data_IF_675569766080
#
_entry.id   IF_675569766080
#
_cell.length_a   1.000
_cell.length_b   1.000
_cell.length_c   1.000
_cell.angle_alpha   90.00
_cell.angle_beta   90.00
_cell.angle_gamma   90.00
#
_symmetry.space_group_name_H-M   'P 1'
#
loop_
_entity.id
_entity.type
_entity.pdbx_description
1 polymer ?
#
# COMPACT_ATOMS: atom_id res chain seq x y z
N UNK A 1 -4.46 -17.56 13.19
CA UNK A 1 -4.93 -18.61 14.43
C UNK A 1 -3.83 -18.37 15.20
N UNK A 2 -2.63 -17.92 15.13
CA UNK A 2 -1.86 -17.67 16.60
C UNK A 2 -1.52 -16.17 17.06
N UNK A 3 -2.46 -15.14 16.61
CA UNK A 3 -2.94 -13.92 17.19
C UNK A 3 -2.59 -13.58 18.40
N UNK A 4 -3.35 -14.39 19.21
CA UNK A 4 -3.05 -14.36 20.88
C UNK A 4 -1.75 -15.03 21.34
N UNK A 5 -1.38 -15.86 20.46
CA UNK A 5 0.29 -16.37 21.27
C UNK A 5 1.64 -15.62 20.79
N UNK A 6 1.39 -14.70 19.29
CA UNK A 6 2.12 -14.16 18.97
C UNK A 6 1.91 -12.48 19.85
N UNK A 7 0.94 -12.30 20.60
CA UNK A 7 0.26 -11.36 21.08
C UNK A 7 0.14 -9.70 20.03
N UNK A 8 -0.36 -9.84 19.32
CA UNK A 8 -0.26 -9.27 18.05
C UNK A 8 -1.92 -9.11 17.67
N UNK A 9 -2.25 -7.81 16.95
CA UNK A 9 -3.62 -7.43 16.78
C UNK A 9 -4.06 -8.25 15.34
N UNK A 10 -4.91 -9.21 15.44
CA UNK A 10 -5.05 -9.29 13.95
C UNK A 10 -5.57 -8.72 13.17
N UNK A 11 -6.79 -7.47 13.97
CA UNK A 11 -6.91 -6.76 12.64
C UNK A 11 -6.56 -5.31 12.87
N UNK A 12 -6.40 -4.67 11.46
CA UNK A 12 -6.21 -3.80 11.26
C UNK A 12 -4.65 -3.12 10.53
N UNK A 13 -4.35 -4.49 10.21
CA UNK A 13 -2.65 -4.94 9.72
C UNK A 13 -2.70 -4.20 8.33
N UNK A 14 -1.22 -4.23 8.27
CA UNK A 14 -0.66 -3.63 6.59
C UNK A 14 0.07 -4.70 5.95
N UNK A 15 -0.07 -4.14 4.67
CA UNK A 15 0.72 -5.10 3.82
C UNK A 15 1.55 -3.85 2.90
N UNK A 16 2.95 -4.02 3.07
CA UNK A 16 4.31 -3.31 2.27
C UNK A 16 5.10 -4.10 1.49
N UNK A 17 5.44 -3.51 0.43
CA UNK A 17 6.57 -3.86 -0.34
C UNK A 17 6.84 -2.80 -1.05
N UNK A 18 8.29 -3.42 -1.72
CA UNK A 18 8.95 -2.56 -3.05
C UNK A 18 8.69 -3.18 -4.15
N UNK A 19 9.39 -2.86 -5.41
CA UNK A 19 9.04 -3.29 -6.58
C UNK A 19 8.38 -4.55 -6.86
N UNK A 20 8.33 -5.84 -6.99
CA UNK A 20 7.95 -7.21 -7.10
C UNK A 20 7.53 -7.20 -5.94
N UNK A 21 7.34 -6.78 -4.44
CA UNK A 21 6.98 -7.02 -3.55
C UNK A 21 5.96 -5.72 -3.15
N UNK A 22 6.12 -5.03 -3.80
CA UNK A 22 4.75 -3.76 -3.93
C UNK A 22 3.53 -4.41 -4.78
N UNK A 23 4.01 -4.94 -5.87
CA UNK A 23 2.78 -5.83 -6.87
C UNK A 23 2.34 -6.80 -5.86
N UNK A 24 2.89 -7.64 -4.93
CA UNK A 24 2.42 -8.85 -4.10
C UNK A 24 1.68 -8.19 -3.37
N UNK A 25 2.35 -7.13 -2.36
CA UNK A 25 1.32 -6.17 -1.68
C UNK A 25 0.04 -5.93 -1.99
N UNK A 26 0.02 -5.19 -2.99
CA UNK A 26 -1.21 -4.86 -3.85
C UNK A 26 -2.19 -5.84 -4.02
N UNK A 27 -1.76 -7.15 -4.77
CA UNK A 27 -2.57 -7.94 -5.38
C UNK A 27 -3.12 -8.34 -3.89
N UNK A 28 -2.32 -8.84 -2.93
CA UNK A 28 -3.18 -8.92 -1.66
C UNK A 28 -4.13 -8.74 -1.22
N UNK A 29 -3.60 -7.03 -0.88
CA UNK A 29 -4.88 -5.90 -0.45
C UNK A 29 -6.20 -6.36 -0.72
N UNK A 30 -6.57 -6.66 -1.86
CA UNK A 30 -7.57 -7.11 -2.36
C UNK A 30 -8.51 -8.33 -1.51
N UNK A 31 -9.92 -7.99 -1.23
CA UNK A 31 -10.57 -8.73 -0.50
C UNK A 31 -10.40 -10.00 -0.99
N UNK A 32 -11.18 -10.06 -2.45
CA UNK A 32 -11.32 -11.07 -3.20
C UNK A 32 -9.87 -12.35 -3.59
N UNK A 33 -8.91 -11.57 -3.16
CA UNK A 33 -7.59 -12.40 -3.20
C UNK A 33 -7.76 -13.28 -2.15
N UNK A 34 -7.92 -12.50 -0.98
CA UNK A 34 -7.77 -13.60 0.25
C UNK A 34 -9.18 -14.79 0.02
N UNK A 35 -10.28 -14.91 -0.22
CA UNK A 35 -11.00 -15.57 -0.34
C UNK A 35 -10.81 -16.59 -1.48
N UNK A 36 -9.91 -16.05 -2.66
CA UNK A 36 -9.57 -17.47 -3.39
C UNK A 36 -8.50 -17.86 -3.19
N UNK A 37 -7.54 -17.43 -2.32
CA UNK A 37 -6.46 -18.01 -1.43
C UNK A 37 -6.91 -19.06 -0.42
N UNK A 38 -8.26 -19.16 -0.05
CA UNK A 38 -8.86 -20.18 1.18
C UNK A 38 -8.56 -19.14 2.91
N UNK A 39 -8.10 -18.22 1.96
CA UNK A 39 -7.76 -17.35 3.83
C UNK A 39 -8.94 -16.47 4.39
N UNK A 40 -10.15 -16.27 3.61
CA UNK A 40 -11.36 -15.69 3.66
C UNK A 40 -11.30 -14.73 5.45
N UNK A 41 -10.71 -15.92 6.38
CA UNK A 41 -11.24 -15.81 7.80
C UNK A 41 -9.88 -14.79 8.36
N UNK A 42 -9.15 -14.21 7.58
CA UNK A 42 -8.05 -12.95 7.46
C UNK A 42 -8.58 -11.70 7.00
N UNK A 43 -9.30 -10.91 7.81
CA UNK A 43 -9.90 -9.23 7.83
C UNK A 43 -8.66 -8.73 6.32
N UNK A 44 -9.50 -7.99 5.54
CA UNK A 44 -8.92 -7.37 4.44
C UNK A 44 -7.90 -6.36 5.47
N UNK A 45 -6.30 -6.05 4.86
CA UNK A 45 -5.39 -4.79 5.50
C UNK A 45 -6.23 -3.62 5.40
N UNK A 46 -5.56 -2.98 6.43
CA UNK A 46 -6.50 -1.49 6.59
C UNK A 46 -5.49 -0.86 5.49
N UNK A 47 -4.48 -1.04 5.18
CA UNK A 47 -3.80 -0.26 4.27
C UNK A 47 -2.81 -0.78 3.60
N UNK A 48 -2.30 -0.44 2.22
CA UNK A 48 -1.52 -1.05 1.29
C UNK A 48 -0.11 -0.14 0.78
N UNK A 49 1.05 -0.53 1.36
CA UNK A 49 1.77 0.47 1.08
C UNK A 49 3.07 -0.16 -0.05
N UNK A 50 3.31 0.73 -1.17
CA UNK A 50 3.80 0.32 -2.32
C UNK A 50 4.72 1.15 -2.55
N UNK A 51 6.36 0.76 -2.57
CA UNK A 51 7.37 1.89 -3.41
C UNK A 51 7.44 1.63 -5.06
N UNK A 52 7.15 2.04 -5.97
CA UNK A 52 8.37 2.16 -7.42
C UNK A 52 8.11 0.38 -7.81
N UNK A 53 6.22 0.45 -7.83
CA UNK A 53 5.66 -0.98 -8.87
C UNK A 53 4.84 -0.41 -9.93
N UNK A 54 4.96 -1.39 -11.01
CA UNK A 54 4.78 -0.91 -12.42
C UNK A 54 3.17 -1.75 -12.03
N UNK A 55 2.32 -2.09 -11.06
CA UNK A 55 1.13 -3.34 -11.07
C UNK A 55 0.60 -2.22 -11.45
N UNK A 56 -0.53 -2.16 -12.13
CA UNK A 56 -1.86 -1.67 -13.46
C UNK A 56 -3.12 -1.99 -12.34
N UNK A 57 -3.03 -3.55 -11.83
CA UNK A 57 -4.53 -3.99 -11.40
C UNK A 57 -5.30 -2.91 -10.19
N UNK A 58 -6.49 -2.87 -10.59
CA UNK A 58 -7.13 -2.29 -9.57
C UNK A 58 -8.99 -2.86 -9.35
N UNK A 59 -9.03 -2.94 -8.82
CA UNK A 59 -10.85 -3.58 -8.24
C UNK A 59 -11.47 -2.51 -7.49
N UNK A 60 -12.66 -2.65 -7.50
CA UNK A 60 -13.73 -1.60 -6.43
C UNK A 60 -13.53 -2.33 -4.84
N UNK A 61 -12.82 -3.81 -4.47
CA UNK A 61 -12.73 -4.29 -3.12
C UNK A 61 -11.50 -3.88 -2.67
N UNK A 62 -10.19 -3.11 -3.22
CA UNK A 62 -8.94 -3.20 -3.41
C UNK A 62 -9.05 -2.04 -1.63
N UNK A 63 -7.66 -2.50 -0.96
CA UNK A 63 -7.29 -1.75 0.16
C UNK A 63 -7.24 -0.50 0.14
N UNK A 64 -7.24 0.43 1.05
CA UNK A 64 -6.51 1.76 0.96
C UNK A 64 -4.72 1.76 0.64
N UNK A 65 -4.52 2.66 -0.18
CA UNK A 65 -3.23 2.61 -0.77
C UNK A 65 -2.51 3.77 -0.46
N UNK A 66 -0.94 3.72 -0.24
CA UNK A 66 0.03 4.72 -0.07
C UNK A 66 1.21 4.30 -1.42
N UNK A 67 1.04 5.00 -1.89
CA UNK A 67 2.21 4.94 -2.93
C UNK A 67 3.32 5.79 -2.98
N UNK A 68 4.66 5.63 -3.39
CA UNK A 68 5.72 6.41 -3.43
C UNK A 68 6.62 5.86 -4.62
N UNK A 69 7.49 7.00 -5.38
CA UNK A 69 8.10 6.23 -6.52
C UNK A 69 9.06 7.61 -6.83
N UNK A 70 10.20 7.17 -7.31
CA UNK A 70 11.19 8.28 -7.90
C UNK A 70 10.78 9.12 -8.78
N UNK A 71 10.86 10.41 -9.22
CA UNK A 71 10.39 11.25 -10.33
C UNK A 71 11.10 10.10 -11.41
N UNK A 72 12.61 9.92 -11.49
CA UNK A 72 13.47 9.63 -12.84
C UNK A 72 13.47 7.58 -12.45
N UNK A 73 12.68 7.05 -12.11
CA UNK A 73 12.39 5.50 -12.10
C UNK A 73 12.01 5.34 -13.29
N UNK A 74 13.37 4.45 -14.20
CA UNK A 74 13.14 3.95 -15.45
C UNK A 74 12.25 2.74 -15.47
N UNK A 75 11.96 2.09 -14.47
CA UNK A 75 11.53 0.58 -14.22
C UNK A 75 9.93 0.76 -14.32
N UNK A 76 9.64 1.41 -13.00
CA UNK A 76 8.22 1.77 -12.23
C UNK A 76 7.90 3.43 -12.46
N UNK A 77 7.38 3.29 -13.94
CA UNK A 77 7.06 4.70 -14.34
C UNK A 77 5.89 5.69 -13.55
N UNK A 78 6.46 7.02 -12.72
CA UNK A 78 5.43 7.94 -12.01
C UNK A 78 4.05 8.16 -12.66
N UNK A 79 3.72 8.22 -13.53
CA UNK A 79 2.73 8.25 -14.63
C UNK A 79 1.90 7.00 -14.42
N UNK A 80 2.35 5.72 -14.17
CA UNK A 80 1.72 4.58 -14.34
C UNK A 80 0.80 4.37 -12.57
N UNK A 81 1.90 4.45 -11.67
CA UNK A 81 1.16 4.58 -10.27
C UNK A 81 0.59 5.41 -9.80
N UNK A 82 0.18 6.77 -10.53
CA UNK A 82 -0.58 7.70 -10.68
C UNK A 82 -1.98 7.42 -10.94
N UNK A 83 -2.05 6.88 -12.20
CA UNK A 83 -3.18 6.31 -13.09
C UNK A 83 -3.64 5.56 -12.23
N UNK A 84 -2.81 4.36 -11.32
CA UNK A 84 -3.73 3.39 -11.14
C UNK A 84 -4.25 3.54 -9.23
N UNK A 85 -3.57 4.59 -8.97
CA UNK A 85 -4.04 5.71 -7.71
C UNK A 85 -5.62 6.22 -7.93
N UNK A 86 -5.39 6.81 -9.24
CA UNK A 86 -6.62 7.29 -9.71
C UNK A 86 -7.63 6.31 -9.66
N UNK A 87 -7.27 5.71 -10.39
CA UNK A 87 -8.34 4.37 -10.38
C UNK A 87 -8.93 4.47 -9.30
N UNK A 88 -8.17 3.73 -8.71
CA UNK A 88 -8.52 3.64 -6.49
C UNK A 88 -9.46 4.82 -6.09
N UNK A 89 -8.66 5.99 -6.36
CA UNK A 89 -9.87 7.26 -5.57
C UNK A 89 -11.31 6.88 -6.47
N UNK A 90 -11.39 6.58 -8.11
CA UNK A 90 -12.81 6.72 -8.56
C UNK A 90 -13.94 5.80 -7.99
N UNK A 91 -13.12 4.96 -7.39
CA UNK A 91 -14.02 3.40 -6.80
C UNK A 91 -14.07 4.01 -4.87
N UNK A 92 -13.72 5.38 -4.79
CA UNK A 92 -13.98 5.92 -3.38
C UNK A 92 -12.61 5.31 -2.22
N UNK A 93 -11.77 4.66 -2.80
CA UNK A 93 -10.87 3.87 -1.79
C UNK A 93 -9.68 4.89 -1.84
N UNK A 94 -9.28 5.52 -0.29
CA UNK A 94 -8.49 6.15 0.02
C UNK A 94 -7.36 5.72 -0.28
N UNK A 95 -6.47 6.67 -0.86
CA UNK A 95 -5.29 6.57 -1.96
C UNK A 95 -4.36 7.79 -1.38
N UNK A 96 -3.03 7.77 -1.28
CA UNK A 96 -1.76 9.00 -0.76
C UNK A 96 -0.73 9.13 -1.70
N UNK A 97 0.05 9.51 -2.42
CA UNK A 97 0.90 9.36 -3.61
C UNK A 97 1.58 10.66 -3.29
N UNK A 98 3.03 10.35 -3.48
CA UNK A 98 4.75 10.55 -3.54
C UNK A 98 5.48 10.77 -4.70
N UNK A 99 5.63 11.98 -5.26
CA UNK A 99 7.14 11.33 -6.29
C UNK A 99 8.13 12.51 -5.56
N UNK A 100 9.36 11.31 -5.83
CA UNK A 100 10.61 12.56 -4.89
C UNK A 100 11.49 12.31 -6.24
N UNK A 101 11.90 14.34 -6.14
CA UNK A 101 12.75 14.27 -7.00
C UNK A 101 13.70 13.61 -6.90
N UNK A 102 14.47 13.79 -8.66
CA UNK A 102 15.62 12.91 -8.94
C UNK A 102 16.11 11.51 -8.17
N UNK A 103 14.93 10.80 -7.80
CA UNK A 103 15.60 9.49 -7.29
C UNK A 103 15.04 8.17 -8.32
N UNK A 104 16.14 7.37 -8.49
CA UNK A 104 15.71 6.24 -9.73
C UNK A 104 14.91 4.57 -8.91
N UNK A 105 14.81 4.06 -9.79
CA UNK A 105 14.25 2.48 -8.64
C UNK A 105 15.03 1.96 -7.47
N UNK A 106 13.88 1.43 -6.53
CA UNK A 106 14.88 0.77 -5.50
C UNK A 106 15.35 1.90 -4.61
N UNK A 107 14.97 3.22 -4.23
CA UNK A 107 15.89 3.85 -2.79
C UNK A 107 15.99 3.10 -1.66
N UNK A 108 14.49 2.50 -1.54
CA UNK A 108 14.81 1.65 0.09
C UNK A 108 13.86 2.36 0.84
N UNK A 109 14.74 2.48 2.28
CA UNK A 109 14.29 3.77 3.33
C UNK A 109 14.53 5.37 2.85
N UNK A 110 15.07 5.44 2.16
CA UNK A 110 15.81 6.70 1.05
C UNK A 110 16.10 7.78 2.19
N UNK A 111 17.35 7.13 3.02
CA UNK A 111 17.78 7.80 4.26
C UNK A 111 19.02 9.17 3.79
N UNK A 112 18.68 10.04 3.78
CA UNK A 112 19.72 11.01 3.28
C UNK A 112 18.90 11.42 1.71
N UNK A 113 18.35 11.46 1.25
CA UNK A 113 17.36 11.59 0.19
C UNK A 113 16.73 12.30 0.31
N UNK A 114 15.51 12.97 -0.98
CA UNK A 114 14.32 13.39 -1.24
C UNK A 114 13.08 12.58 -0.18
N UNK A 115 13.39 10.76 -0.28
CA UNK A 115 12.52 10.41 0.21
C UNK A 115 12.59 10.13 1.39
N UNK A 116 13.37 10.60 2.58
CA UNK A 116 13.73 10.61 3.77
C UNK A 116 12.47 10.41 4.54
N UNK A 117 12.10 10.12 5.49
CA UNK A 117 10.93 10.23 6.43
C UNK A 117 9.62 9.54 5.92
N UNK A 118 9.52 8.84 4.15
CA UNK A 118 8.44 8.43 3.52
C UNK A 118 7.68 7.49 4.80
N UNK A 119 8.85 6.32 5.44
CA UNK A 119 7.90 5.51 6.05
C UNK A 119 7.03 6.32 7.17
N UNK A 120 7.69 6.99 7.89
CA UNK A 120 6.46 8.03 8.70
C UNK A 120 5.40 8.04 8.06
N UNK A 121 5.63 8.92 6.94
CA UNK A 121 4.32 9.18 6.37
C UNK A 121 3.09 8.25 5.96
N UNK A 122 3.65 6.91 5.38
CA UNK A 122 2.99 5.76 5.38
C UNK A 122 2.51 5.02 6.18
N UNK A 123 3.13 4.88 7.78
CA UNK A 123 2.83 4.44 9.03
C UNK A 123 1.51 5.65 9.07
N UNK A 124 1.78 7.06 9.42
CA UNK A 124 0.55 8.35 9.48
C UNK A 124 -0.97 7.79 8.55
N UNK A 125 -0.56 7.55 7.43
CA UNK A 125 -1.39 6.97 6.07
C UNK A 125 -2.35 5.91 6.99
N UNK A 126 -1.59 4.89 7.41
CA UNK A 126 -2.03 3.15 7.99
C UNK A 126 -3.29 3.50 9.02
N UNK A 127 -2.37 4.65 10.37
CA UNK A 127 -3.14 4.94 11.41
C UNK A 127 -4.03 5.57 10.89
N UNK A 128 -4.66 6.33 10.23
CA UNK A 128 -5.45 6.94 9.46
C UNK A 128 -6.86 6.12 9.22
N UNK A 129 -6.52 5.17 8.64
CA UNK A 129 -7.17 4.35 7.94
C UNK A 129 -7.53 3.19 8.92
N UNK A 130 -7.03 2.55 10.04
CA UNK A 130 -7.40 2.68 11.05
C UNK A 130 -8.39 2.88 12.07
N UNK A 131 -8.24 4.36 12.34
CA UNK A 131 -8.83 5.40 13.18
C UNK A 131 -10.50 4.88 12.32
N UNK A 132 -10.47 5.28 10.87
CA UNK A 132 -11.79 5.75 10.22
C UNK A 132 -12.48 3.88 10.37
N UNK A 133 -11.83 2.81 10.10
CA UNK A 133 -12.19 1.33 10.42
C UNK A 133 -12.76 1.52 11.77
N UNK A 134 -12.31 1.70 12.90
CA UNK A 134 -12.58 1.95 14.52
C UNK A 134 -14.35 2.72 14.54
N UNK A 135 -14.21 3.60 13.51
CA UNK A 135 -15.47 4.93 13.56
C UNK A 135 -16.44 4.31 12.84
N UNK A 136 -16.01 3.56 11.89
CA UNK A 136 -17.52 2.86 11.16
C UNK A 136 -18.05 1.31 11.80
N UNK A 137 -17.43 1.08 12.63
CA UNK A 137 -17.41 -0.39 13.20
C UNK A 137 -18.62 -0.10 14.73
#
# INVERSE_FOLDING_TARGET
>A
DHAAELAVDPDGYSLWGGSAGARMAAALGRRDALAQLGVARVGQAAAVVTQYTGYTGTAPDDAPTYACVGSRDGIAAPQAMRRRLQRLESYGIPTEFHVYEGLTHGFGLGSGTAAAGWVRAAVSFWEAQMKERRRAA
#
